data_IF_659446310401
#
_entry.id   IF_659446310401
#
_cell.length_a   1.000
_cell.length_b   1.000
_cell.length_c   1.000
_cell.angle_alpha   90.00
_cell.angle_beta   90.00
_cell.angle_gamma   90.00
#
_symmetry.space_group_name_H-M   'P 1'
#
loop_
_entity.id
_entity.type
_entity.pdbx_description
1 polymer ?
#
# COMPACT_ATOMS: atom_id res chain seq x y z
N UNK A 1 -10.89 11.23 9.02
CA UNK A 1 -10.29 10.45 8.51
C UNK A 1 -8.58 10.83 8.35
N UNK A 2 -7.68 9.80 8.28
CA UNK A 2 -6.40 9.66 8.90
C UNK A 2 -5.51 9.01 7.36
N UNK A 3 -4.59 9.91 7.10
CA UNK A 3 -3.81 9.07 5.83
C UNK A 3 -2.30 9.15 6.00
N UNK A 4 -1.75 8.18 5.78
CA UNK A 4 -0.61 7.58 5.65
C UNK A 4 0.14 7.75 4.59
N UNK A 5 1.20 8.79 3.72
CA UNK A 5 2.29 8.39 2.97
C UNK A 5 3.36 7.77 2.93
N UNK A 6 4.22 6.38 2.25
CA UNK A 6 5.19 6.03 2.30
C UNK A 6 5.91 6.60 0.68
N UNK A 7 6.82 6.22 1.01
CA UNK A 7 7.61 5.82 -0.32
C UNK A 7 8.84 4.83 0.13
N UNK A 8 8.21 3.64 -0.50
CA UNK A 8 8.71 2.30 -0.12
C UNK A 8 9.99 1.89 -0.70
N UNK A 9 10.31 2.50 -2.25
CA UNK A 9 11.99 2.08 -2.65
C UNK A 9 11.77 0.44 -2.68
N UNK A 10 11.05 -0.04 -3.13
CA UNK A 10 10.56 -1.36 -3.29
C UNK A 10 10.02 -1.98 -1.98
N UNK A 11 9.13 -3.02 -2.32
CA UNK A 11 8.41 -4.05 -1.24
C UNK A 11 9.50 -5.18 -0.85
N UNK A 12 10.25 -5.73 -2.06
CA UNK A 12 11.25 -6.81 -2.07
C UNK A 12 11.83 -6.88 -0.82
N UNK A 13 11.80 -6.03 0.07
CA UNK A 13 12.78 -6.02 0.96
C UNK A 13 12.08 -6.60 2.27
N UNK A 14 12.23 -7.42 2.76
CA UNK A 14 11.11 -8.12 4.28
C UNK A 14 11.24 -6.96 5.33
N UNK A 15 12.55 -6.25 5.48
CA UNK A 15 12.93 -5.14 6.67
C UNK A 15 11.82 -3.99 5.96
N UNK A 16 11.66 -3.71 5.11
CA UNK A 16 10.64 -2.50 4.02
C UNK A 16 9.59 -3.02 4.68
N UNK A 17 8.84 -3.71 4.86
CA UNK A 17 7.37 -4.58 4.58
C UNK A 17 7.21 -4.33 6.45
N UNK A 18 7.92 -4.78 6.88
CA UNK A 18 8.05 -4.98 8.54
C UNK A 18 7.66 -3.49 9.54
N UNK A 19 8.70 -2.40 8.83
CA UNK A 19 8.55 -1.12 8.94
C UNK A 19 7.44 -0.18 8.56
N UNK A 20 6.62 -1.18 7.40
CA UNK A 20 4.91 -0.52 6.84
C UNK A 20 4.47 -1.33 7.83
N UNK A 21 4.09 -2.44 8.27
CA UNK A 21 3.50 -2.89 8.97
C UNK A 21 3.34 -2.09 10.53
N UNK A 22 4.42 -1.97 10.92
CA UNK A 22 4.63 -1.23 12.12
C UNK A 22 3.95 0.10 12.35
N UNK A 23 4.52 0.77 11.12
CA UNK A 23 3.97 2.21 11.16
C UNK A 23 1.80 2.01 11.43
N UNK A 24 1.64 1.16 10.27
CA UNK A 24 -0.11 0.87 10.15
C UNK A 24 -0.41 0.62 11.28
N UNK A 25 -0.23 -0.27 12.23
CA UNK A 25 -0.24 -1.09 13.46
C UNK A 25 -0.10 0.46 14.20
N UNK A 26 0.57 1.20 14.71
CA UNK A 26 0.47 2.53 15.45
C UNK A 26 -0.10 3.25 15.27
N UNK A 27 0.14 3.84 13.94
CA UNK A 27 -1.17 4.89 13.52
C UNK A 27 -2.71 4.91 13.16
N UNK A 28 -3.04 3.02 12.66
CA UNK A 28 -3.64 3.15 12.20
C UNK A 28 -4.56 3.88 11.32
N UNK A 29 -3.99 4.13 10.27
CA UNK A 29 -4.26 5.29 9.21
C UNK A 29 -5.70 4.40 8.58
N UNK A 30 -6.80 5.23 8.14
CA UNK A 30 -7.85 5.25 7.37
C UNK A 30 -7.18 4.86 6.06
N UNK A 31 -6.02 5.74 5.34
CA UNK A 31 -5.87 5.35 4.00
C UNK A 31 -4.24 5.27 3.90
N UNK A 32 -3.86 4.24 3.68
CA UNK A 32 -2.40 3.86 3.14
C UNK A 32 -2.06 4.37 1.56
N UNK A 33 -1.04 5.30 1.49
CA UNK A 33 -0.54 5.52 0.22
C UNK A 33 1.13 5.29 -0.41
N UNK A 34 1.27 4.24 -0.93
CA UNK A 34 2.24 3.51 -1.21
C UNK A 34 3.06 4.31 -2.43
N UNK A 35 4.49 4.90 -2.39
CA UNK A 35 5.02 5.20 -3.90
C UNK A 35 6.11 4.19 -4.10
N UNK A 36 6.61 4.17 -5.44
CA UNK A 36 7.76 3.31 -5.59
C UNK A 36 7.74 1.78 -4.70
N UNK A 37 6.32 1.11 -5.34
CA UNK A 37 6.02 -0.03 -5.25
C UNK A 37 7.01 -1.51 -5.66
N UNK A 38 7.39 -1.16 -6.24
CA UNK A 38 7.91 -2.43 -7.40
C UNK A 38 7.23 -3.21 -7.51
N UNK A 39 6.19 -3.46 -6.84
CA UNK A 39 5.37 -4.25 -7.10
C UNK A 39 4.02 -4.19 -8.13
N UNK A 40 4.05 -5.71 -8.31
CA UNK A 40 2.88 -6.15 -9.41
C UNK A 40 1.35 -6.15 -8.92
N UNK A 41 -0.03 -6.18 -9.14
CA UNK A 41 -1.03 -6.23 -8.58
C UNK A 41 -0.68 -7.36 -7.78
N UNK A 42 -0.71 -8.95 -8.19
CA UNK A 42 -0.55 -9.55 -8.01
C UNK A 42 0.11 -10.00 -6.43
N UNK A 43 1.58 -9.38 -6.16
CA UNK A 43 2.40 -8.94 -5.29
C UNK A 43 1.80 -8.27 -4.48
N UNK A 44 1.11 -7.56 -4.71
CA UNK A 44 0.30 -6.24 -3.73
C UNK A 44 -0.85 -6.78 -3.14
N UNK A 45 -1.20 -7.95 -3.47
CA UNK A 45 -2.43 -8.92 -2.75
C UNK A 45 -1.68 -9.28 -1.47
N UNK A 46 -0.52 -9.48 -1.34
CA UNK A 46 -0.46 -10.39 -0.40
C UNK A 46 0.25 -9.04 0.57
N UNK A 47 0.62 -8.11 0.40
CA UNK A 47 1.11 -6.59 0.89
C UNK A 47 -0.66 -5.97 1.72
N UNK A 48 -1.56 -5.85 1.01
CA UNK A 48 -2.58 -5.36 1.61
C UNK A 48 -3.35 -6.26 2.75
N UNK A 49 -3.22 -7.58 2.60
CA UNK A 49 -3.57 -8.81 3.90
C UNK A 49 -2.72 -8.40 4.66
N UNK A 50 -1.28 -8.00 4.61
CA UNK A 50 -0.56 -7.83 5.76
C UNK A 50 -0.52 -6.66 6.38
N UNK A 51 -1.42 -5.62 5.58
CA UNK A 51 -1.24 -4.52 6.82
C UNK A 51 -3.09 -4.42 6.70
N UNK A 52 -3.61 -5.03 6.43
CA UNK A 52 -5.32 -5.42 6.50
C UNK A 52 -5.48 -3.79 6.01
N UNK A 53 -5.17 -3.98 4.88
CA UNK A 53 -5.81 -2.79 4.01
C UNK A 53 -6.08 -3.53 2.71
N UNK A 54 -7.53 -4.22 2.61
CA UNK A 54 -7.79 -4.97 1.61
C UNK A 54 -8.20 -4.57 0.42
N UNK A 55 -8.83 -3.35 0.50
CA UNK A 55 -9.67 -2.44 -0.77
C UNK A 55 -8.21 -1.35 -1.44
N UNK A 56 -8.59 -0.99 -2.53
CA UNK A 56 -7.46 -0.08 -3.03
C UNK A 56 -7.09 0.04 -4.63
N UNK A 57 -6.89 0.84 -4.86
CA UNK A 57 -5.98 0.79 -6.51
C UNK A 57 -4.74 0.94 -6.39
N UNK A 58 -4.30 -0.10 -7.21
CA UNK A 58 -2.66 -0.53 -7.81
C UNK A 58 -2.45 -0.07 -9.08
N UNK A 59 -1.63 0.42 -8.96
CA UNK A 59 -0.43 0.98 -10.03
C UNK A 59 0.42 -0.11 -10.27
N UNK A 60 0.90 -0.92 -11.44
CA UNK A 60 1.44 -2.10 -11.46
C UNK A 60 3.29 -0.78 -11.42
N UNK A 61 4.36 -1.41 -11.15
CA UNK A 61 5.44 -1.39 -11.74
C UNK A 61 5.53 -1.55 -13.25
N UNK A 62 5.82 -1.02 -13.86
CA UNK A 62 6.69 -0.85 -15.20
C UNK A 62 8.05 -1.40 -15.29
N UNK A 63 8.62 -2.24 -16.02
CA UNK A 63 10.04 -2.80 -15.91
C UNK A 63 10.48 -2.35 -14.52
N UNK A 64 11.68 -1.87 -14.21
CA UNK A 64 12.28 -1.89 -12.99
C UNK A 64 12.04 -0.67 -11.90
N UNK A 65 10.89 -0.23 -12.01
CA UNK A 65 10.81 0.70 -11.09
C UNK A 65 9.19 1.27 -11.10
N UNK A 66 8.72 1.68 -10.33
CA UNK A 66 7.77 3.02 -9.89
C UNK A 66 6.62 1.75 -9.20
N UNK A 67 5.24 2.04 -9.87
CA UNK A 67 4.45 1.32 -8.64
C UNK A 67 4.24 2.37 -7.86
N UNK A 68 2.38 2.17 -7.58
CA UNK A 68 1.76 2.78 -6.60
C UNK A 68 0.63 2.23 -6.02
N UNK A 69 0.60 2.68 -4.51
CA UNK A 69 -1.23 1.97 -4.14
C UNK A 69 -1.48 2.98 -3.52
N UNK A 70 -2.44 2.84 -3.49
CA UNK A 70 -3.74 3.35 -2.21
C UNK A 70 -4.53 2.67 -2.00
N UNK A 71 -4.75 2.27 -0.64
CA UNK A 71 -5.21 1.10 0.02
C UNK A 71 -5.91 1.85 1.15
N UNK A 72 -6.93 1.43 1.42
CA UNK A 72 -8.07 1.54 2.42
C UNK A 72 -8.41 0.26 3.08
N UNK A 73 -9.31 0.50 4.43
CA UNK A 73 -9.85 -0.50 5.26
C UNK A 73 -11.15 -0.90 4.54
N UNK A 74 -11.88 -2.00 4.41
CA UNK A 74 -13.28 -2.24 3.74
C UNK A 74 -14.08 -2.08 4.26
N UNK A 75 -14.18 -1.05 5.46
CA UNK A 75 -15.02 -0.81 6.42
C UNK A 75 -15.82 0.78 5.77
N UNK A 76 -14.40 1.24 5.07
CA UNK A 76 -15.05 2.36 4.19
C UNK A 76 -14.79 2.39 2.71
N UNK A 77 -16.05 3.18 2.56
CA UNK A 77 -16.56 3.10 1.16
C UNK A 77 -15.15 4.93 0.20
N UNK A 78 -14.42 4.31 -0.69
CA UNK A 78 -13.71 5.27 -1.50
C UNK A 78 -14.48 5.59 -2.84
N UNK A 79 -14.67 6.32 -3.40
CA UNK A 79 -15.28 6.74 -4.54
C UNK A 79 -14.12 7.27 -5.33
N UNK A 80 -13.63 6.49 -6.67
CA UNK A 80 -12.40 6.88 -7.22
C UNK A 80 -13.08 7.82 -8.64
N UNK A 81 -12.96 9.34 -8.55
CA UNK A 81 -13.05 9.80 -9.94
C UNK A 81 -11.82 9.82 -10.98
N UNK A 82 -12.06 9.85 -11.64
CA UNK A 82 -10.88 9.66 -13.11
C UNK A 82 -11.27 9.99 -14.58
#
# INVERSE_FOLDING_TARGET
>A
MSATSWNCRGLGNPLTVKALQKVVLEKDPTLVFLMETNFDVTEMDGIKRKIERQQGLVVPSVRRGGGLALLWKNTIKVDVLT
#
